data_IF_004629485233
#
_entry.id   IF_004629485233
#
_cell.length_a   1.000
_cell.length_b   1.000
_cell.length_c   1.000
_cell.angle_alpha   90.00
_cell.angle_beta   90.00
_cell.angle_gamma   90.00
#
_symmetry.space_group_name_H-M   'P 1'
#
loop_
_entity.id
_entity.type
_entity.pdbx_description
1 polymer ?
#
# COMPACT_ATOMS: atom_id res chain seq x y z
N UNK A 1 40.40 -12.06 -30.33
CA UNK A 1 39.31 -11.91 -31.50
C UNK A 1 38.42 -13.52 -31.24
N UNK A 2 37.26 -13.58 -30.46
CA UNK A 2 36.05 -13.87 -30.58
C UNK A 2 35.60 -15.35 -31.36
N UNK A 3 35.00 -16.45 -31.11
CA UNK A 3 34.35 -16.53 -29.75
C UNK A 3 34.29 -17.82 -29.78
N UNK A 4 33.65 -18.08 -28.74
CA UNK A 4 33.05 -19.37 -28.44
C UNK A 4 31.65 -19.65 -28.32
N UNK A 5 31.22 -19.82 -29.36
CA UNK A 5 29.48 -20.19 -28.76
C UNK A 5 29.32 -21.54 -28.80
N UNK A 6 29.46 -21.96 -27.19
CA UNK A 6 28.88 -22.96 -26.39
C UNK A 6 27.29 -22.70 -26.15
N UNK A 7 26.47 -22.97 -26.35
CA UNK A 7 25.21 -23.38 -26.31
C UNK A 7 24.80 -23.83 -25.02
N UNK A 8 24.98 -23.02 -23.49
CA UNK A 8 24.12 -23.78 -22.92
C UNK A 8 23.15 -23.48 -22.85
N UNK A 9 21.93 -24.82 -22.80
CA UNK A 9 21.11 -24.94 -22.39
C UNK A 9 20.64 -24.10 -21.00
N UNK A 10 19.76 -22.67 -21.14
CA UNK A 10 19.51 -22.79 -20.08
C UNK A 10 17.61 -23.03 -20.29
N UNK A 11 17.68 -24.00 -19.46
CA UNK A 11 16.50 -24.90 -18.88
C UNK A 11 15.83 -23.01 -17.93
N UNK A 12 14.38 -22.87 -18.85
CA UNK A 12 13.57 -22.34 -18.13
C UNK A 12 13.08 -23.03 -17.06
N UNK A 13 13.44 -23.15 -16.20
CA UNK A 13 12.58 -23.51 -14.63
C UNK A 13 11.28 -23.40 -14.88
N UNK A 14 10.37 -23.97 -14.96
CA UNK A 14 8.90 -24.22 -14.38
C UNK A 14 8.56 -24.41 -13.17
N UNK A 15 8.11 -23.37 -12.75
CA UNK A 15 7.87 -23.57 -11.34
C UNK A 15 7.81 -22.45 -10.44
N UNK A 16 7.37 -21.35 -10.33
CA UNK A 16 6.61 -20.36 -9.39
C UNK A 16 5.10 -20.47 -9.78
N UNK A 17 4.64 -20.76 -9.72
CA UNK A 17 3.19 -21.20 -9.58
C UNK A 17 2.58 -20.92 -8.16
N UNK A 18 2.94 -20.02 -7.08
CA UNK A 18 3.06 -19.45 -6.08
C UNK A 18 1.38 -18.56 -6.63
N UNK A 19 0.31 -19.11 -6.19
CA UNK A 19 -1.18 -18.46 -6.05
C UNK A 19 -0.67 -17.46 -5.36
N UNK A 20 -0.62 -15.75 -5.88
CA UNK A 20 -0.30 -14.79 -5.25
C UNK A 20 -1.96 -15.04 -4.66
N UNK A 21 -1.72 -14.72 -3.43
CA UNK A 21 -3.31 -14.96 -2.66
C UNK A 21 -4.40 -14.11 -2.78
N UNK A 22 -5.23 -14.62 -3.74
CA UNK A 22 -5.97 -14.07 -4.52
C UNK A 22 -6.73 -12.65 -3.46
N UNK A 23 -6.30 -11.90 -4.14
CA UNK A 23 -6.57 -10.06 -3.76
C UNK A 23 -8.40 -10.37 -2.99
N UNK A 24 -8.53 -10.36 -1.88
CA UNK A 24 -9.75 -10.61 -1.61
C UNK A 24 -10.98 -9.73 -2.25
N UNK A 25 -10.71 -8.70 -2.49
CA UNK A 25 -11.32 -7.65 -3.89
C UNK A 25 -11.33 -8.31 -4.92
N UNK A 26 -10.82 -9.11 -5.09
CA UNK A 26 -10.61 -9.63 -6.60
C UNK A 26 -11.04 -10.88 -6.38
N UNK A 27 -11.39 -11.77 -5.63
CA UNK A 27 -12.25 -12.98 -5.14
C UNK A 27 -13.16 -12.75 -4.31
N UNK A 28 -13.61 -11.81 -4.09
CA UNK A 28 -15.08 -11.18 -3.97
C UNK A 28 -15.55 -10.38 -4.81
N UNK A 29 -14.76 -10.64 -6.38
CA UNK A 29 -15.15 -10.21 -7.57
C UNK A 29 -15.69 -8.51 -7.54
N UNK A 30 -14.93 -7.69 -6.57
CA UNK A 30 -14.99 -6.40 -6.21
C UNK A 30 -14.00 -6.01 -6.37
N UNK A 31 -13.83 -5.06 -7.76
CA UNK A 31 -12.82 -4.46 -8.21
C UNK A 31 -13.42 -3.31 -7.66
N UNK A 32 -12.12 -2.43 -7.08
CA UNK A 32 -12.55 -1.24 -5.76
C UNK A 32 -12.51 -0.03 -6.88
N UNK A 33 -13.75 0.28 -7.27
CA UNK A 33 -13.83 1.37 -8.15
C UNK A 33 -13.30 2.87 -7.73
N UNK A 34 -12.13 3.20 -8.07
CA UNK A 34 -11.13 4.17 -7.81
C UNK A 34 -11.77 5.28 -8.80
N UNK A 35 -13.25 5.90 -8.77
CA UNK A 35 -13.47 7.03 -9.67
C UNK A 35 -12.33 7.58 -10.27
N UNK A 36 -12.94 8.06 -11.75
CA UNK A 36 -11.30 8.10 -12.47
C UNK A 36 -10.94 10.72 -12.04
N UNK A 37 -11.92 10.76 -11.02
CA UNK A 37 -12.17 12.17 -10.21
C UNK A 37 -10.84 11.95 -9.38
N UNK A 38 -10.81 10.80 -8.88
CA UNK A 38 -9.74 10.03 -7.43
C UNK A 38 -7.96 9.54 -7.82
N UNK A 39 -8.57 9.10 -9.17
CA UNK A 39 -6.83 9.04 -10.04
C UNK A 39 -6.60 10.28 -10.27
N UNK A 40 -7.11 11.27 -10.66
CA UNK A 40 -6.32 12.55 -11.53
C UNK A 40 -6.28 13.29 -10.02
N UNK A 41 -6.96 13.72 -8.79
CA UNK A 41 -6.32 13.94 -7.66
C UNK A 41 -5.21 13.00 -7.38
N UNK A 42 -5.05 12.11 -7.43
CA UNK A 42 -3.80 11.61 -6.99
C UNK A 42 -2.49 11.55 -8.11
N UNK A 43 -3.23 12.17 -9.10
CA UNK A 43 -1.90 12.85 -10.25
C UNK A 43 -1.53 14.29 -10.79
N UNK A 44 -2.73 14.83 -9.47
CA UNK A 44 -2.42 16.43 -8.95
C UNK A 44 -1.47 15.83 -7.63
N UNK A 45 -0.20 16.90 -7.57
CA UNK A 45 0.22 16.65 -5.99
C UNK A 45 -0.51 17.21 -5.54
N UNK A 46 -0.55 16.82 -4.50
CA UNK A 46 -1.21 17.55 -2.63
C UNK A 46 -0.59 18.31 -2.74
N UNK A 47 -0.97 19.82 -2.54
CA UNK A 47 -0.24 21.05 -1.96
C UNK A 47 -0.08 21.75 -0.68
N UNK A 48 0.95 21.71 -0.52
CA UNK A 48 1.52 22.40 1.02
C UNK A 48 0.40 22.74 2.04
N UNK A 49 -0.30 21.90 2.91
CA UNK A 49 -1.42 21.83 3.76
C UNK A 49 -1.21 22.35 4.95
N UNK A 50 -0.33 22.76 5.81
CA UNK A 50 -0.49 22.78 7.28
C UNK A 50 -1.88 22.66 7.78
N UNK A 51 -2.57 23.28 7.75
CA UNK A 51 -4.26 23.24 8.56
C UNK A 51 -4.82 21.54 8.36
N UNK A 52 -4.68 21.21 7.36
CA UNK A 52 -5.14 19.98 6.81
C UNK A 52 -4.06 19.08 8.05
N UNK A 53 -2.79 18.96 7.39
CA UNK A 53 -1.75 17.83 8.12
C UNK A 53 -2.23 17.87 9.40
N UNK A 54 -2.30 19.40 10.37
CA UNK A 54 -2.45 19.37 11.77
C UNK A 54 -4.01 18.96 12.03
N UNK A 55 -4.96 18.95 11.45
CA UNK A 55 -6.57 18.68 11.78
C UNK A 55 -6.42 16.96 11.76
N UNK A 56 -5.75 16.16 10.55
CA UNK A 56 -5.41 14.61 10.20
C UNK A 56 -4.58 14.47 11.39
N UNK A 57 -3.70 14.80 12.24
CA UNK A 57 -3.13 14.67 13.23
C UNK A 57 -3.59 14.92 14.52
N UNK A 58 -4.10 16.04 14.90
CA UNK A 58 -5.52 15.68 16.07
C UNK A 58 -6.56 14.60 15.94
N UNK A 59 -7.54 14.22 15.05
CA UNK A 59 -7.97 13.12 14.35
C UNK A 59 -7.15 11.73 14.41
N UNK A 60 -6.12 12.00 14.18
CA UNK A 60 -5.18 10.89 14.78
C UNK A 60 -4.88 10.08 16.05
N UNK A 61 -5.14 11.29 16.96
CA UNK A 61 -4.64 11.31 18.42
C UNK A 61 -6.06 10.74 19.29
N UNK A 62 -7.31 11.85 18.74
CA UNK A 62 -8.05 11.43 19.32
C UNK A 62 -8.86 9.94 18.94
N UNK A 63 -8.71 9.16 17.75
CA UNK A 63 -8.99 7.68 17.17
C UNK A 63 -8.05 6.90 17.98
N UNK A 64 -6.80 7.35 18.61
CA UNK A 64 -5.82 6.48 19.12
C UNK A 64 -6.47 5.47 20.74
N UNK A 65 -6.81 4.78 20.75
CA UNK A 65 -7.01 3.76 21.54
C UNK A 65 -6.09 2.36 22.04
N UNK A 66 -6.40 1.58 22.98
CA UNK A 66 -5.10 0.67 23.25
C UNK A 66 -5.54 -0.62 22.32
N UNK A 67 -6.45 -0.93 21.56
CA UNK A 67 -6.84 -1.83 20.70
C UNK A 67 -5.58 -1.71 19.87
N UNK A 68 -5.22 -2.90 19.03
CA UNK A 68 -3.99 -3.06 17.83
C UNK A 68 -5.02 -2.08 16.27
N UNK A 69 -6.23 -2.27 16.15
CA UNK A 69 -7.08 -1.66 14.96
C UNK A 69 -7.17 0.23 15.32
N UNK A 70 -7.08 0.33 17.03
CA UNK A 70 -7.34 2.02 17.25
C UNK A 70 -5.73 2.64 16.84
N UNK A 71 -4.51 1.37 17.19
CA UNK A 71 -3.78 2.08 16.45
C UNK A 71 -2.77 2.06 15.04
N UNK A 72 -3.42 1.05 14.93
CA UNK A 72 -3.44 1.11 13.48
C UNK A 72 -4.68 2.16 12.36
N UNK A 73 -5.26 2.28 12.44
CA UNK A 73 -6.48 3.24 12.31
C UNK A 73 -5.30 5.07 12.52
N UNK A 74 -4.51 5.45 13.44
CA UNK A 74 -4.06 6.10 14.22
C UNK A 74 -2.95 6.34 12.82
N UNK A 75 -1.89 4.91 12.91
CA UNK A 75 -1.10 5.31 12.18
C UNK A 75 -0.96 5.57 10.48
N UNK A 76 -2.44 4.81 9.97
CA UNK A 76 -2.89 5.41 8.91
C UNK A 76 -3.31 6.94 8.87
N UNK A 77 -3.98 7.23 9.41
CA UNK A 77 -4.37 8.69 9.52
C UNK A 77 -3.30 9.58 9.40
N UNK A 78 -1.98 9.48 9.98
CA UNK A 78 -0.67 9.55 10.10
C UNK A 78 0.36 10.06 8.90
N UNK A 79 -0.01 8.76 8.19
CA UNK A 79 0.36 8.72 6.90
C UNK A 79 0.23 9.38 5.73
N UNK A 80 -1.45 9.45 6.38
CA UNK A 80 -2.17 10.73 5.43
C UNK A 80 -1.85 11.78 5.45
N UNK A 81 -1.55 11.98 6.62
CA UNK A 81 -1.01 14.00 6.65
C UNK A 81 0.17 14.33 6.41
N UNK A 82 1.23 13.11 5.69
CA UNK A 82 2.09 13.78 5.26
C UNK A 82 2.41 13.59 3.59
N UNK A 83 0.92 13.03 2.94
CA UNK A 83 1.07 13.69 2.05
C UNK A 83 0.57 14.92 2.16
N UNK A 84 0.30 15.77 2.63
CA UNK A 84 0.15 17.68 2.62
C UNK A 84 1.66 18.55 3.23
N UNK A 85 2.55 17.23 3.33
CA UNK A 85 3.93 17.93 3.55
C UNK A 85 5.47 17.65 2.13
N UNK A 86 5.65 18.89 1.42
CA UNK A 86 6.11 18.42 0.17
C UNK A 86 7.54 17.82 0.81
N UNK A 87 8.25 17.91 2.24
CA UNK A 87 9.53 17.54 2.52
C UNK A 87 9.24 16.02 2.92
N UNK A 88 8.10 15.80 3.02
CA UNK A 88 7.78 14.30 3.17
C UNK A 88 7.35 12.84 2.42
N UNK A 89 8.65 12.67 2.33
CA UNK A 89 8.39 10.93 1.06
C UNK A 89 7.17 9.58 1.06
N UNK A 90 5.87 10.31 0.67
CA UNK A 90 5.02 9.70 0.89
C UNK A 90 3.99 9.74 -0.17
N UNK A 91 3.10 8.60 -0.74
CA UNK A 91 2.35 8.92 -1.88
C UNK A 91 1.12 7.83 -1.34
N UNK A 92 -0.27 8.36 -2.14
CA UNK A 92 -1.32 7.78 -2.33
C UNK A 92 -1.09 6.18 -2.35
N UNK A 93 -0.38 5.82 -3.23
CA UNK A 93 -0.17 4.48 -3.40
C UNK A 93 0.18 3.88 -2.67
N UNK A 94 2.13 3.91 -1.91
CA UNK A 94 2.24 3.37 -0.88
C UNK A 94 1.34 3.30 0.17
N UNK A 95 0.58 4.03 0.28
CA UNK A 95 -0.43 3.81 1.93
C UNK A 95 -1.41 3.08 1.37
N UNK A 96 -1.91 2.88 0.24
CA UNK A 96 -2.99 1.78 -0.05
C UNK A 96 -2.30 0.65 -0.09
N UNK A 97 -0.99 0.54 -0.69
CA UNK A 97 -0.73 -1.12 -0.92
C UNK A 97 -0.24 -1.45 0.57
N UNK A 98 0.51 -0.68 1.90
CA UNK A 98 0.44 -0.48 3.22
C UNK A 98 -0.91 -1.36 3.76
N UNK A 99 -1.61 -0.89 3.55
CA UNK A 99 -2.91 -1.19 4.45
C UNK A 99 -3.96 -2.49 3.69
N UNK A 100 -3.20 -2.19 2.24
CA UNK A 100 -4.19 -3.84 1.59
C UNK A 100 -3.09 -4.94 2.02
N UNK A 101 -1.67 -4.61 2.33
CA UNK A 101 -1.10 -5.77 2.90
C UNK A 101 -1.11 -6.34 3.90
N UNK A 102 -1.30 -5.19 5.24
CA UNK A 102 -1.88 -6.04 6.33
C UNK A 102 -2.87 -6.34 5.92
N UNK A 103 -4.21 -6.50 5.36
CA UNK A 103 -5.43 -7.19 5.99
C UNK A 103 -5.18 -8.53 5.44
N UNK A 104 -4.18 -8.41 4.18
CA UNK A 104 -3.69 -9.64 3.36
C UNK A 104 -3.07 -10.88 4.63
N UNK A 105 -2.44 -10.27 5.35
CA UNK A 105 -1.71 -10.54 6.71
C UNK A 105 -2.21 -11.15 7.71
N UNK A 106 -3.71 -10.26 7.92
CA UNK A 106 -4.33 -10.47 8.86
C UNK A 106 -5.35 -11.82 8.76
N UNK A 107 -5.82 -11.72 7.58
CA UNK A 107 -6.95 -12.82 7.03
C UNK A 107 -5.64 -14.16 7.05
N UNK A 108 -4.47 -14.44 6.85
CA UNK A 108 -4.22 -15.72 6.71
C UNK A 108 -3.42 -15.99 8.28
N UNK A 109 -3.51 -15.09 9.45
CA UNK A 109 -4.10 -15.61 10.72
C UNK A 109 -2.38 -14.55 11.02
N UNK A 110 -1.80 -13.76 10.94
CA UNK A 110 -0.92 -13.23 11.30
C UNK A 110 0.37 -13.47 10.98
N UNK A 111 1.88 -12.40 11.16
CA UNK A 111 2.72 -12.90 10.86
C UNK A 111 3.69 -13.70 12.06
N UNK A 112 2.83 -14.40 13.22
CA UNK A 112 3.40 -15.41 14.25
C UNK A 112 3.23 -16.56 13.41
N UNK A 113 3.63 -17.21 12.52
CA UNK A 113 3.58 -18.46 12.42
C UNK A 113 5.07 -19.18 13.05
#
# INVERSE_FOLDING_TARGET
MTGGEEREERRNDPGDDGETPADPLEAAGVDPVVPESATDAAGEAFADDAEVREFLREVADDVRGDSSESKQLSAVLYRVSDLYDPDESTSPEEIYLNVRHIMRIKEQGGIER
#
